data_IF_047116426066
#
_entry.id   IF_047116426066
#
_cell.length_a   1.000
_cell.length_b   1.000
_cell.length_c   1.000
_cell.angle_alpha   90.00
_cell.angle_beta   90.00
_cell.angle_gamma   90.00
#
_symmetry.space_group_name_H-M   'P 1'
#
loop_
_entity.id
_entity.type
_entity.pdbx_description
1 polymer ?
#
# COMPACT_ATOMS: atom_id res chain seq x y z
N UNK A 1 0.62 12.29 -15.42
CA UNK A 1 0.52 11.09 -16.14
C UNK A 1 0.63 10.34 -14.87
N UNK A 2 -0.43 9.32 -14.52
CA UNK A 2 -0.36 8.38 -13.38
C UNK A 2 -0.18 7.01 -14.28
N UNK A 3 0.70 6.87 -15.12
CA UNK A 3 1.19 5.81 -15.72
C UNK A 3 0.29 4.65 -16.42
N UNK A 4 0.64 3.75 -16.71
CA UNK A 4 -0.79 2.92 -17.34
C UNK A 4 0.12 1.16 -16.75
N UNK A 5 -0.85 0.33 -16.60
CA UNK A 5 -0.37 -1.20 -16.34
C UNK A 5 0.83 -1.43 -16.59
N UNK A 6 1.32 -1.13 -17.90
CA UNK A 6 2.49 -1.57 -18.41
C UNK A 6 3.71 -1.77 -17.87
N UNK A 7 3.27 -0.43 -17.12
CA UNK A 7 4.68 -0.14 -16.15
C UNK A 7 4.81 -0.96 -15.33
N UNK A 8 3.90 -1.76 -14.31
CA UNK A 8 4.15 -2.30 -13.30
C UNK A 8 5.47 -3.20 -13.22
N UNK A 9 5.90 -4.13 -14.47
CA UNK A 9 7.22 -4.83 -14.41
C UNK A 9 8.31 -3.95 -14.34
N UNK A 10 8.29 -2.56 -14.62
CA UNK A 10 9.73 -1.89 -14.25
C UNK A 10 9.32 -1.51 -12.51
N UNK A 11 8.48 -1.42 -11.94
CA UNK A 11 8.10 -0.61 -10.72
C UNK A 11 8.62 -1.94 -9.80
N UNK A 12 8.57 -3.38 -10.35
CA UNK A 12 8.52 -4.56 -9.72
C UNK A 12 9.89 -4.45 -9.70
N UNK A 13 10.83 -4.32 -10.48
CA UNK A 13 12.55 -4.36 -10.45
C UNK A 13 12.93 -3.60 -9.94
N UNK A 14 12.50 -1.90 -9.85
CA UNK A 14 12.75 -0.92 -8.97
C UNK A 14 12.51 -1.26 -7.58
N UNK A 15 11.76 -1.88 -7.32
CA UNK A 15 10.86 -2.39 -6.08
C UNK A 15 12.15 -3.05 -4.94
N UNK A 16 12.99 -3.48 -6.00
CA UNK A 16 14.28 -4.40 -5.58
C UNK A 16 15.42 -3.92 -5.19
N UNK A 17 15.93 -2.53 -6.02
CA UNK A 17 16.66 -1.39 -6.24
C UNK A 17 17.46 -1.49 -4.88
N UNK A 18 18.64 -1.32 -5.31
CA UNK A 18 19.57 -1.25 -3.74
C UNK A 18 19.09 0.09 -3.00
N UNK A 19 18.68 1.12 -3.29
CA UNK A 19 18.37 2.35 -3.09
C UNK A 19 16.97 2.57 -2.53
N UNK A 20 17.41 2.83 -1.14
CA UNK A 20 15.33 2.82 -0.30
C UNK A 20 14.69 3.50 -0.80
N UNK A 21 15.50 4.92 -1.25
CA UNK A 21 14.20 5.68 -1.82
C UNK A 21 13.38 4.98 -2.97
N UNK A 22 14.14 4.57 -4.18
CA UNK A 22 14.01 4.25 -4.97
C UNK A 22 12.89 2.97 -5.01
N UNK A 23 13.39 2.19 -4.08
CA UNK A 23 11.96 1.09 -3.39
C UNK A 23 10.85 1.55 -2.79
N UNK A 24 11.21 2.96 -2.35
CA UNK A 24 10.10 2.94 -1.51
C UNK A 24 9.01 3.75 -2.87
N UNK A 25 9.94 4.70 -4.10
CA UNK A 25 8.41 5.28 -4.48
C UNK A 25 8.12 4.08 -5.43
N UNK A 26 8.55 2.95 -6.28
CA UNK A 26 7.90 1.83 -6.37
C UNK A 26 7.15 1.46 -6.12
N UNK A 27 7.13 1.41 -4.64
CA UNK A 27 5.84 0.89 -4.17
C UNK A 27 5.01 1.50 -4.07
N UNK A 28 5.07 2.90 -3.53
CA UNK A 28 3.82 3.90 -4.04
C UNK A 28 3.52 3.63 -5.58
N UNK A 29 4.05 4.08 -6.66
CA UNK A 29 3.96 3.97 -7.79
C UNK A 29 2.80 2.51 -7.70
N UNK A 30 2.93 1.37 -7.38
CA UNK A 30 2.11 0.16 -7.78
C UNK A 30 1.01 0.17 -6.74
N UNK A 31 1.00 1.53 -6.11
CA UNK A 31 -0.30 1.57 -5.33
C UNK A 31 -1.26 2.16 -6.58
N UNK A 32 -0.50 3.00 -7.43
CA UNK A 32 -1.43 3.98 -8.57
C UNK A 32 -1.94 2.99 -9.82
N UNK A 33 -1.33 1.42 -9.86
CA UNK A 33 -0.97 1.10 -11.08
C UNK A 33 -1.59 -0.65 -10.79
N UNK A 34 -2.71 -1.18 -11.29
CA UNK A 34 -3.38 -2.84 -10.52
C UNK A 34 -3.08 -3.63 -11.84
N UNK A 35 -1.99 -4.62 -11.32
CA UNK A 35 -1.57 -5.60 -11.81
C UNK A 35 -1.43 -6.63 -10.70
N UNK A 36 -2.18 -7.80 -11.22
CA UNK A 36 -2.33 -8.95 -10.29
C UNK A 36 -0.53 -9.66 -10.50
N UNK A 37 0.79 -9.64 -10.91
CA UNK A 37 1.46 -10.07 -11.01
C UNK A 37 2.17 -9.34 -9.65
N UNK A 38 2.02 -7.72 -9.57
CA UNK A 38 2.34 -7.15 -8.29
C UNK A 38 2.38 -7.58 -6.76
N UNK A 39 1.21 -8.80 -6.51
CA UNK A 39 1.06 -9.40 -5.12
C UNK A 39 2.17 -9.72 -4.64
N UNK A 40 2.91 -10.80 -5.17
CA UNK A 40 3.75 -11.39 -4.35
C UNK A 40 4.63 -10.49 -3.89
N UNK A 41 5.34 -9.67 -5.09
CA UNK A 41 6.52 -8.53 -5.25
C UNK A 41 6.27 -7.76 -3.86
N UNK A 42 4.58 -7.21 -4.15
CA UNK A 42 4.79 -6.70 -2.31
C UNK A 42 4.47 -7.25 -1.29
N UNK A 43 4.22 -8.45 -1.38
CA UNK A 43 4.28 -8.89 -0.36
C UNK A 43 5.43 -9.40 0.57
N UNK A 44 6.30 -9.70 -0.30
CA UNK A 44 7.68 -10.05 -0.32
C UNK A 44 8.22 -8.70 0.59
N UNK A 45 7.99 -7.51 -0.52
CA UNK A 45 8.36 -6.37 0.17
C UNK A 45 8.03 -5.54 1.99
N UNK A 46 6.84 -6.36 2.05
CA UNK A 46 6.06 -5.73 3.20
C UNK A 46 6.77 -6.85 4.37
N UNK A 47 7.44 -8.05 3.77
CA UNK A 47 7.81 -8.59 5.02
C UNK A 47 9.64 -8.18 5.27
N UNK A 48 9.99 -7.53 4.29
CA UNK A 48 11.68 -7.65 3.91
C UNK A 48 11.54 -6.68 4.94
N UNK A 49 12.56 -7.39 5.72
CA UNK A 49 13.33 -6.54 7.39
C UNK A 49 14.82 -7.17 6.87
N UNK A 50 15.63 -7.57 5.87
CA UNK A 50 16.50 -7.55 5.91
C UNK A 50 17.27 -7.05 4.90
N UNK A 51 16.95 -6.28 3.95
CA UNK A 51 17.67 -5.08 3.06
C UNK A 51 18.28 -4.30 3.72
N UNK A 52 18.09 -3.88 5.00
CA UNK A 52 18.03 -2.93 5.70
C UNK A 52 20.21 -3.26 5.71
N UNK A 53 20.93 -2.51 4.83
CA UNK A 53 22.45 -2.29 5.52
C UNK A 53 22.70 -1.69 6.88
N UNK A 54 23.55 -2.20 7.07
CA UNK A 54 23.93 -2.28 8.86
C UNK A 54 24.24 -0.54 8.94
N UNK A 55 23.72 0.34 7.99
CA UNK A 55 23.84 1.84 8.40
C UNK A 55 22.42 2.77 7.59
N UNK A 56 21.61 1.91 7.52
CA UNK A 56 20.15 2.29 6.81
C UNK A 56 19.44 2.21 7.98
N UNK A 57 18.70 3.59 8.27
CA UNK A 57 17.51 4.19 9.18
C UNK A 57 16.47 3.00 9.07
N UNK A 58 16.22 2.51 10.07
CA UNK A 58 15.26 1.55 10.00
C UNK A 58 13.90 2.33 9.78
N UNK A 59 13.32 3.30 9.87
CA UNK A 59 12.39 4.00 9.95
C UNK A 59 11.93 4.28 8.35
N UNK A 60 13.19 4.09 7.50
CA UNK A 60 12.76 4.20 6.35
C UNK A 60 12.81 2.86 5.39
N UNK A 61 12.80 1.87 6.09
CA UNK A 61 12.97 0.44 5.79
C UNK A 61 11.01 0.61 5.94
N UNK A 62 10.99 0.83 7.06
CA UNK A 62 9.46 0.11 7.92
C UNK A 62 8.27 1.36 6.97
N UNK A 63 8.65 2.41 6.26
CA UNK A 63 8.71 3.32 4.97
C UNK A 63 7.65 2.34 4.07
N UNK A 64 8.95 1.31 3.73
CA UNK A 64 8.71 0.91 2.44
C UNK A 64 7.47 -0.53 2.55
N UNK A 65 7.64 -1.14 3.35
CA UNK A 65 6.97 -1.90 4.46
C UNK A 65 5.57 -1.45 4.36
N UNK A 66 5.16 -0.58 4.71
CA UNK A 66 3.89 0.35 4.91
C UNK A 66 3.34 0.69 3.58
N UNK A 67 4.07 0.94 2.80
CA UNK A 67 3.52 1.62 1.21
C UNK A 67 3.34 -0.09 0.62
N UNK A 68 4.14 -0.86 0.54
CA UNK A 68 3.73 -2.21 0.25
C UNK A 68 2.50 -2.98 0.63
N UNK A 69 2.28 -2.86 2.08
CA UNK A 69 0.63 -2.99 2.57
C UNK A 69 -0.27 -2.38 2.25
N UNK A 70 -0.09 -0.95 1.83
CA UNK A 70 -0.77 0.00 1.00
C UNK A 70 -1.17 -0.64 -0.38
N UNK A 71 -0.50 -0.78 -0.76
CA UNK A 71 -0.30 -1.32 -2.27
C UNK A 71 -1.54 -2.42 -2.53
N UNK A 72 -0.97 -3.29 -1.63
CA UNK A 72 -1.73 -4.58 -1.13
C UNK A 72 -3.33 -4.43 -1.02
N UNK A 73 -4.02 -3.27 -0.40
CA UNK A 73 -5.10 -3.03 -0.13
C UNK A 73 -6.23 -3.21 -1.72
N UNK A 74 -5.73 -3.09 -2.61
CA UNK A 74 -6.16 -3.00 -3.42
C UNK A 74 -6.27 -4.83 -4.34
N UNK A 75 -5.78 -5.81 -3.76
CA UNK A 75 -6.42 -7.17 -4.01
C UNK A 75 -7.35 -8.04 -3.12
N UNK A 76 -8.54 -8.13 -3.18
CA UNK A 76 -9.29 -8.86 -2.97
C UNK A 76 -8.33 -10.41 -3.22
N UNK A 77 -7.68 -10.75 -2.45
CA UNK A 77 -7.22 -12.55 -2.36
C UNK A 77 -7.10 -13.22 -0.58
N UNK A 78 -6.88 -14.37 -0.79
CA UNK A 78 -6.85 -14.89 0.59
C UNK A 78 -5.19 -14.73 1.09
N UNK A 79 -4.55 -15.21 0.26
CA UNK A 79 -2.36 -14.68 0.70
C UNK A 79 -2.56 -13.12 0.98
N UNK A 80 -2.99 -12.35 0.60
CA UNK A 80 -3.21 -10.95 0.56
C UNK A 80 -3.72 -10.59 1.91
N UNK A 81 -4.73 -11.47 2.92
CA UNK A 81 -5.43 -10.96 3.64
C UNK A 81 -4.93 -11.59 4.88
N UNK A 82 -4.20 -12.83 4.69
CA UNK A 82 -3.44 -13.74 5.41
C UNK A 82 -1.41 -12.54 5.60
N UNK A 83 -1.72 -12.08 4.41
CA UNK A 83 0.10 -11.17 4.83
C UNK A 83 -0.49 -10.00 5.37
N UNK A 84 -1.31 -9.22 5.60
CA UNK A 84 -2.09 -7.98 5.73
C UNK A 84 -2.27 -8.24 7.47
N UNK A 85 -2.82 -9.80 7.84
CA UNK A 85 -3.24 -10.18 9.16
C UNK A 85 -1.98 -10.47 9.74
N UNK A 86 -0.64 -10.83 9.70
CA UNK A 86 0.59 -11.02 9.67
C UNK A 86 0.94 -9.54 9.55
N UNK A 87 1.16 -8.31 9.52
CA UNK A 87 1.74 -7.14 9.33
C UNK A 87 1.28 -6.50 10.59
N UNK A 88 0.03 -6.95 11.29
CA UNK A 88 -0.71 -6.11 12.21
C UNK A 88 0.17 -6.47 13.42
N UNK A 89 1.17 -7.36 13.48
CA UNK A 89 2.39 -7.66 14.48
C UNK A 89 3.75 -7.32 13.96
N UNK A 90 4.09 -6.61 12.89
CA UNK A 90 4.91 -5.77 12.55
C UNK A 90 5.79 -5.02 13.73
N UNK A 91 6.88 -4.89 13.71
CA UNK A 91 7.70 -3.58 14.94
C UNK A 91 7.02 -2.32 14.63
N UNK A 92 7.08 -2.09 13.22
CA UNK A 92 6.81 -0.64 12.85
C UNK A 92 5.33 -0.61 12.75
N UNK A 93 4.96 0.57 13.74
CA UNK A 93 3.53 1.04 13.89
C UNK A 93 2.90 1.41 12.11
N UNK A 94 4.07 1.80 11.39
CA UNK A 94 3.45 2.23 10.48
C UNK A 94 3.13 1.31 9.32
N UNK A 95 3.33 0.15 9.65
CA UNK A 95 3.23 -1.17 8.58
C UNK A 95 1.62 -1.85 9.62
N UNK A 96 1.77 -1.97 10.53
CA UNK A 96 0.81 -2.08 11.36
C UNK A 96 -1.05 -1.45 10.73
N UNK A 97 -0.47 0.06 10.95
CA UNK A 97 -1.69 0.80 9.97
C UNK A 97 -1.82 0.06 9.21
N UNK A 98 -1.00 0.71 8.28
CA UNK A 98 -1.54 0.29 6.94
C UNK A 98 -1.96 -0.88 6.42
N UNK A 99 -1.23 -1.93 7.39
CA UNK A 99 -1.87 -3.30 7.24
C UNK A 99 -3.45 -3.49 7.44
N UNK A 100 -3.87 -2.60 8.52
CA UNK A 100 -5.02 -2.16 9.34
C UNK A 100 -6.51 -1.64 7.91
N UNK A 101 -5.58 -0.78 7.61
CA UNK A 101 -6.34 0.35 6.62
C UNK A 101 -7.03 -0.75 5.71
N UNK A 102 -5.58 -1.36 4.95
CA UNK A 102 -5.67 -2.35 3.57
C UNK A 102 -6.61 -3.53 3.88
N UNK A 103 -6.97 -4.02 5.60
CA UNK A 103 -7.98 -5.15 6.02
C UNK A 103 -9.18 -4.41 5.92
N UNK A 104 -9.36 -3.35 6.31
CA UNK A 104 -10.74 -2.32 6.06
C UNK A 104 -10.74 -1.89 5.44
N UNK A 105 -10.26 -1.61 4.26
CA UNK A 105 -10.38 -1.52 2.65
C UNK A 105 -11.36 -2.62 1.98
N UNK A 106 -10.19 -3.93 2.02
CA UNK A 106 -10.63 -5.10 1.29
C UNK A 106 -12.21 -6.15 2.28
N UNK A 107 -12.13 -5.67 3.09
CA UNK A 107 -12.96 -6.45 4.01
C UNK A 107 -14.22 -5.22 5.01
N UNK A 108 -14.51 -4.36 5.07
CA UNK A 108 -14.86 -3.71 5.57
C UNK A 108 -15.14 -3.96 7.11
N UNK A 109 -14.53 -4.97 7.62
CA UNK A 109 -14.16 -5.11 9.06
C UNK A 109 -13.32 -4.52 9.53
N UNK A 110 -13.47 -4.02 11.35
CA UNK A 110 -12.44 -3.40 11.65
C UNK A 110 -12.34 -4.11 13.07
N UNK A 111 -11.69 -4.65 13.52
CA UNK A 111 -11.13 -5.36 14.82
C UNK A 111 -9.59 -5.07 15.20
N UNK A 112 -9.40 -3.44 14.74
CA UNK A 112 -8.29 -3.17 15.52
C UNK A 112 -7.08 -3.98 15.01
N UNK A 113 -6.17 -3.38 15.63
CA UNK A 113 -4.86 -4.26 15.80
C UNK A 113 -5.15 -5.55 16.16
N UNK A 114 -5.82 -5.80 16.90
CA UNK A 114 -5.83 -7.72 17.57
C UNK A 114 -5.95 -8.77 16.19
N UNK A 115 -4.74 -8.71 15.99
CA UNK A 115 -4.65 -10.04 14.91
C UNK A 115 -5.62 -11.42 15.44
N UNK A 116 -5.77 -11.60 16.56
CA UNK A 116 -6.39 -12.67 16.99
C UNK A 116 -7.91 -12.57 16.46
N UNK A 117 -8.62 -11.66 16.70
CA UNK A 117 -10.39 -11.22 16.12
C UNK A 117 -10.33 -11.17 14.67
N UNK A 118 -8.74 -10.86 13.97
CA UNK A 118 -8.84 -10.74 12.64
C UNK A 118 -9.28 -12.76 12.03
N UNK A 119 -7.99 -13.06 12.49
CA UNK A 119 -7.86 -14.73 12.45
C UNK A 119 -9.22 -15.37 12.90
N UNK A 120 -9.62 -15.39 14.16
CA UNK A 120 -10.76 -15.60 14.04
C UNK A 120 -12.11 -16.01 13.24
N UNK A 121 -12.39 -13.78 12.90
CA UNK A 121 -13.33 -13.69 12.01
C UNK A 121 -13.10 -14.43 10.51
N UNK A 122 -12.20 -14.39 9.95
CA UNK A 122 -11.41 -14.90 8.53
C UNK A 122 -11.48 -16.07 8.63
N UNK A 123 -11.47 -16.87 9.52
CA UNK A 123 -11.67 -18.55 9.40
C UNK A 123 -13.03 -19.03 9.42
N UNK A 124 -14.11 -17.96 10.09
CA UNK A 124 -15.58 -18.10 9.70
C UNK A 124 -16.11 -17.43 8.27
N UNK A 125 -15.73 -16.64 7.95
CA UNK A 125 -16.46 -15.84 7.16
C UNK A 125 -16.54 -16.52 5.90
N UNK A 126 -17.79 -17.00 5.44
CA UNK A 126 -17.76 -17.23 3.68
C UNK A 126 -17.79 -16.34 2.31
N UNK A 127 -17.79 -15.42 2.78
CA UNK A 127 -17.20 -14.10 1.97
C UNK A 127 -17.06 -12.89 2.55
N UNK A 128 -15.43 -13.16 2.50
CA UNK A 128 -14.52 -11.99 3.52
C UNK A 128 -14.46 -10.56 2.32
N UNK A 129 -14.80 -10.58 1.49
CA UNK A 129 -14.24 -9.31 0.58
C UNK A 129 -15.65 -8.40 0.63
N UNK A 130 -15.83 -7.02 0.18
CA UNK A 130 -16.68 -6.60 -0.39
C UNK A 130 -16.86 -6.23 -1.48
N UNK A 131 -17.98 -6.64 -2.05
CA UNK A 131 -17.85 -6.15 -3.87
C UNK A 131 -18.68 -4.99 -3.63
N UNK A 132 -17.97 -4.48 -4.77
CA UNK A 132 -17.94 -3.14 -5.10
C UNK A 132 -17.65 -1.54 -4.48
N UNK A 133 -16.66 -2.04 -3.39
CA UNK A 133 -15.86 -1.09 -2.62
C UNK A 133 -14.36 -0.48 -3.77
N UNK A 134 -14.36 0.41 -4.40
CA UNK A 134 -13.22 0.55 -5.17
C UNK A 134 -11.89 0.89 -3.75
N UNK A 135 -10.97 0.63 -4.10
CA UNK A 135 -9.87 1.14 -3.53
C UNK A 135 -9.61 2.43 -3.59
N UNK A 136 -8.93 3.07 -3.49
CA UNK A 136 -8.50 4.16 -3.46
C UNK A 136 -6.88 5.02 -2.72
N UNK A 137 -6.46 5.45 -3.83
CA UNK A 137 -4.76 5.43 -2.74
C UNK A 137 -5.51 7.12 -2.00
N UNK A 138 -4.06 7.24 -1.47
CA UNK A 138 -4.09 8.26 -0.48
C UNK A 138 -3.96 9.56 -1.03
N UNK A 139 -4.14 10.46 -1.24
CA UNK A 139 -3.95 11.97 -1.60
C UNK A 139 -2.39 11.95 -1.11
N UNK A 140 -1.44 12.70 -1.67
CA UNK A 140 -0.38 13.33 -1.41
C UNK A 140 -0.36 15.06 -0.88
N UNK A 141 -1.30 15.43 0.09
CA UNK A 141 -1.05 16.61 0.58
C UNK A 141 0.34 16.70 1.81
N UNK A 142 1.24 17.65 0.62
CA UNK A 142 1.89 18.18 1.31
C UNK A 142 1.38 19.51 2.21
N UNK A 143 2.08 20.06 3.13
CA UNK A 143 1.61 21.50 3.93
C UNK A 143 1.76 22.29 2.61
N UNK A 144 1.49 23.33 2.63
CA UNK A 144 1.94 25.00 1.32
C UNK A 144 3.01 25.07 2.05
N UNK A 145 4.00 25.30 1.48
CA UNK A 145 5.27 25.96 1.75
C UNK A 145 5.06 27.58 1.78
N UNK A 146 5.23 28.54 2.86
CA UNK A 146 5.12 29.71 3.12
C UNK A 146 5.15 30.55 1.53
N UNK A 147 5.96 30.20 0.34
CA UNK A 147 6.15 30.76 -0.83
C UNK A 147 4.73 30.56 -1.52
N UNK A 148 4.10 29.63 -1.25
CA UNK A 148 2.83 29.39 -2.01
C UNK A 148 1.44 29.89 -1.47
N UNK A 149 1.76 30.93 -0.66
CA UNK A 149 1.01 31.91 -0.47
C UNK A 149 1.44 33.00 -1.00
N UNK A 150 2.04 33.34 -1.96
CA UNK A 150 2.27 34.45 -2.44
C UNK A 150 1.60 34.42 -3.96
N UNK A 151 0.74 35.67 -4.25
CA UNK A 151 -0.21 35.73 -5.35
C UNK A 151 0.21 35.44 -7.10
N UNK A 152 1.41 35.17 -6.95
CA UNK A 152 2.23 34.71 -8.26
C UNK A 152 2.94 33.51 -8.16
N UNK A 153 2.83 32.46 -7.12
CA UNK A 153 2.76 31.62 -7.39
C UNK A 153 1.84 29.90 -6.92
N UNK A 154 2.05 29.67 -8.20
CA UNK A 154 0.68 28.40 -8.68
C UNK A 154 1.43 27.41 -7.89
N UNK A 155 0.75 26.99 -6.59
CA UNK A 155 0.90 25.75 -5.98
C UNK A 155 0.92 24.32 -6.99
N UNK A 156 1.65 23.62 -6.60
CA UNK A 156 1.49 22.08 -7.47
C UNK A 156 0.43 21.48 -7.44
N UNK A 157 0.16 21.03 -8.30
CA UNK A 157 -1.84 20.37 -8.34
C UNK A 157 -1.36 19.34 -7.13
N UNK A 158 -2.56 19.43 -6.13
CA UNK A 158 -2.97 18.36 -5.43
C UNK A 158 -3.18 17.12 -6.09
N UNK A 159 -2.83 16.50 -6.17
CA UNK A 159 -3.24 14.98 -6.75
C UNK A 159 -4.80 14.99 -6.00
N UNK A 160 -5.54 14.81 -6.72
CA UNK A 160 -7.60 14.39 -6.08
C UNK A 160 -6.74 12.33 -5.99
N UNK A 161 -7.47 11.99 -4.84
CA UNK A 161 -7.90 10.85 -4.51
C UNK A 161 -8.19 9.79 -5.91
N UNK A 162 -7.69 8.60 -5.83
CA UNK A 162 -8.09 8.39 -7.51
C UNK A 162 -8.12 6.55 -7.41
N UNK A 163 -8.68 6.10 -8.28
CA UNK A 163 -8.75 4.35 -8.12
C UNK A 163 -7.25 3.94 -8.69
N UNK A 164 -6.54 3.03 -8.66
CA UNK A 164 -5.51 2.81 -9.17
C UNK A 164 -5.94 2.48 -10.80
N UNK A 165 -4.73 2.93 -11.89
CA UNK A 165 -4.89 2.84 -13.21
C UNK A 165 -4.94 0.78 -13.73
N UNK A 166 -6.07 0.71 -14.31
CA UNK A 166 -6.26 -0.97 -14.41
C UNK A 166 -7.12 -1.61 -13.65
N UNK A 167 -7.52 -1.25 -12.39
CA UNK A 167 -8.60 -1.49 -11.80
C UNK A 167 -9.64 -2.09 -12.19
N UNK A 168 -10.29 -3.37 -11.97
CA UNK A 168 -11.63 -3.45 -12.50
C UNK A 168 -12.47 -2.60 -12.02
N UNK A 169 -13.24 -1.90 -12.89
CA UNK A 169 -14.70 -1.25 -12.10
C UNK A 169 -15.93 -2.25 -11.89
N UNK A 170 -16.05 -3.47 -12.11
CA UNK A 170 -16.68 -4.67 -11.52
C UNK A 170 -15.87 -5.62 -10.36
N UNK A 171 -16.03 -5.44 -9.33
CA UNK A 171 -15.41 -6.50 -8.55
C UNK A 171 -16.64 -7.71 -8.02
N UNK A 172 -16.11 -8.82 -8.32
CA UNK A 172 -17.70 -9.78 -7.47
C UNK A 172 -17.49 -9.55 -6.43
#
# INVERSE_FOLDING_TARGET
NHGTPEHVPVLLERLKDKDNLVRGEAARGLQRLHNSIAIVPLIDAMRDVETAGPNEPSEEIASIRADAAWALGQYPEDRVVQALIAGLADSSLAVNRASLDSLRTLTGQDFGLERRDWLAWYKSAEAPFIAGRPFEYPVFSRDKSWIEYLPFVSPPPNEAKSTPAGLPVDRP
#
